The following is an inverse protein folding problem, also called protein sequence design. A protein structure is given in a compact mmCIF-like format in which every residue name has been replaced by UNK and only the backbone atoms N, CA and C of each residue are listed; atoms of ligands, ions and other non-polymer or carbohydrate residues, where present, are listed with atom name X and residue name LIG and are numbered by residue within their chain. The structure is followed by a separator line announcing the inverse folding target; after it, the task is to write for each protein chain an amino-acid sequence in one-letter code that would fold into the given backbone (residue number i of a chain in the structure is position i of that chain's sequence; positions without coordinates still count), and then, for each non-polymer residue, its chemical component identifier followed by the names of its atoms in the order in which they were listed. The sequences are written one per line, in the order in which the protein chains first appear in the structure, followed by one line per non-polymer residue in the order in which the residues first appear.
data_IF_382216535298
#
_entry.id   IF_382216535298
#
_cell.length_a   1.000
_cell.length_b   1.000
_cell.length_c   1.000
_cell.angle_alpha   90.00
_cell.angle_beta   90.00
_cell.angle_gamma   90.00
#
_symmetry.space_group_name_H-M   'P 1'
#
loop_
_entity.id
_entity.type
_entity.pdbx_description
1 polymer ?
#
# COMPACT_ATOMS: atom_id res chain seq x y z
N UNK A 1 -25.45 11.11 -13.79
CA UNK A 1 -25.03 9.53 -14.10
C UNK A 1 -23.44 9.52 -15.24
N UNK A 2 -22.35 9.18 -15.10
CA UNK A 2 -21.40 9.55 -16.23
C UNK A 2 -22.00 9.13 -17.15
N UNK A 3 -21.64 10.03 -18.39
CA UNK A 3 -21.97 9.63 -20.14
C UNK A 3 -20.95 8.77 -20.66
N UNK A 4 -21.70 7.78 -21.47
CA UNK A 4 -20.29 6.73 -21.94
C UNK A 4 -20.37 7.40 -23.77
N UNK A 5 -19.92 8.01 -23.97
CA UNK A 5 -19.74 8.05 -25.82
C UNK A 5 -19.47 7.06 -26.66
N UNK A 6 -18.95 5.61 -26.23
CA UNK A 6 -18.42 4.84 -26.96
C UNK A 6 -19.98 3.81 -27.42
N UNK A 7 -20.14 3.84 -28.19
CA UNK A 7 -21.11 3.02 -28.69
C UNK A 7 -21.39 1.99 -29.12
N UNK A 8 -21.88 0.92 -28.64
CA UNK A 8 -22.14 -0.26 -29.25
C UNK A 8 -22.80 -0.40 -30.86
N UNK A 9 -22.02 -1.12 -31.58
CA UNK A 9 -22.74 -1.27 -32.77
C UNK A 9 -23.35 -2.49 -33.31
N UNK A 10 -24.73 -2.32 -33.94
CA UNK A 10 -25.85 -3.68 -34.28
C UNK A 10 -26.04 -4.74 -33.11
N UNK A 11 -26.74 -4.18 -31.79
CA UNK A 11 -26.96 -4.95 -30.88
C UNK A 11 -28.35 -4.78 -30.85
N UNK A 12 -28.94 -4.18 -31.71
CA UNK A 12 -30.76 -4.51 -31.95
C UNK A 12 -31.05 -5.73 -32.57
N UNK A 13 -32.45 -6.28 -32.09
CA UNK A 13 -33.45 -7.48 -32.54
C UNK A 13 -33.08 -7.37 -33.84
N UNK A 14 -32.78 -8.52 -34.66
CA UNK A 14 -32.91 -8.43 -36.44
C UNK A 14 -31.29 -7.33 -37.08
N UNK A 15 -30.74 -7.37 -35.70
CA UNK A 15 -29.37 -6.77 -36.55
C UNK A 15 -28.95 -7.52 -37.26
N UNK A 16 -28.55 -6.97 -38.78
CA UNK A 16 -27.74 -7.99 -40.07
C UNK A 16 -26.41 -8.76 -39.77
N UNK A 17 -26.73 -9.50 -38.86
CA UNK A 17 -24.90 -10.10 -38.32
C UNK A 17 -25.16 -12.03 -38.33
N UNK A 18 -23.99 -12.71 -38.89
CA UNK A 18 -23.94 -13.82 -38.52
C UNK A 18 -24.58 -14.63 -37.10
N UNK A 19 -25.05 -15.72 -37.39
CA UNK A 19 -25.50 -16.24 -36.01
C UNK A 19 -23.95 -17.18 -35.44
N UNK A 20 -23.70 -16.77 -33.93
CA UNK A 20 -22.47 -17.38 -33.49
C UNK A 20 -22.19 -18.74 -33.78
N UNK A 21 -22.60 -19.79 -34.13
CA UNK A 21 -22.41 -20.90 -35.06
C UNK A 21 -21.77 -20.99 -36.23
N UNK A 22 -22.60 -20.10 -37.48
CA UNK A 22 -21.71 -19.94 -38.77
C UNK A 22 -20.77 -19.03 -38.25
N UNK A 23 -20.82 -18.25 -38.10
CA UNK A 23 -19.26 -17.74 -37.43
C UNK A 23 -18.49 -17.79 -37.12
N UNK A 24 -18.47 -19.07 -36.27
CA UNK A 24 -17.35 -19.86 -35.82
C UNK A 24 -16.10 -20.73 -36.78
N UNK A 25 -17.70 -20.68 -37.95
CA UNK A 25 -17.07 -21.98 -39.48
C UNK A 25 -16.48 -20.82 -40.13
N UNK A 26 -16.90 -19.61 -39.89
CA UNK A 26 -16.34 -18.81 -41.09
C UNK A 26 -14.90 -18.69 -41.33
N UNK A 27 -13.72 -19.04 -42.62
CA UNK A 27 -12.56 -19.28 -42.73
C UNK A 27 -11.71 -17.82 -42.34
N UNK A 28 -12.96 -16.48 -43.01
CA UNK A 28 -12.26 -15.16 -42.54
C UNK A 28 -12.27 -14.77 -41.42
N UNK A 29 -12.78 -15.17 -40.32
CA UNK A 29 -12.49 -15.30 -38.75
C UNK A 29 -10.92 -15.10 -38.70
N UNK A 30 -10.68 -16.47 -39.34
CA UNK A 30 -8.99 -16.49 -39.33
C UNK A 30 -8.06 -15.94 -40.25
N UNK A 31 -8.41 -16.12 -41.07
CA UNK A 31 -7.38 -15.78 -42.23
C UNK A 31 -7.43 -13.86 -42.44
N UNK A 32 -8.64 -13.65 -42.17
CA UNK A 32 -9.40 -11.91 -42.74
C UNK A 32 -10.12 -12.53 -43.48
N UNK A 33 -10.79 -11.05 -44.20
CA UNK A 33 -11.32 -11.15 -45.14
C UNK A 33 -10.68 -10.70 -46.38
N UNK A 34 -10.20 -11.48 -47.49
CA UNK A 34 -9.70 -11.69 -48.72
C UNK A 34 -9.94 -10.36 -49.74
N UNK A 35 -9.13 -9.77 -50.55
CA UNK A 35 -9.44 -8.83 -51.22
C UNK A 35 -10.71 -9.02 -52.49
N UNK A 36 -12.08 -8.10 -52.18
CA UNK A 36 -12.81 -8.59 -53.14
C UNK A 36 -14.25 -7.76 -52.39
N UNK A 37 -15.50 -8.49 -52.84
CA UNK A 37 -16.31 -7.80 -51.91
C UNK A 37 -17.12 -9.17 -50.69
N UNK A 38 -17.13 -8.22 -49.32
CA UNK A 38 -17.46 -9.21 -48.19
C UNK A 38 -19.00 -8.94 -47.91
N UNK A 39 -19.83 -10.12 -47.52
CA UNK A 39 -20.81 -10.24 -47.02
C UNK A 39 -20.95 -9.05 -45.70
N UNK A 40 -21.97 -7.51 -45.88
CA UNK A 40 -21.87 -7.13 -44.88
C UNK A 40 -22.43 -8.17 -43.48
N UNK A 41 -23.09 -8.88 -43.36
CA UNK A 41 -23.29 -9.74 -42.27
C UNK A 41 -22.13 -10.07 -41.56
N UNK A 42 -20.90 -9.98 -42.00
CA UNK A 42 -19.73 -10.77 -41.72
C UNK A 42 -18.86 -9.43 -40.90
N UNK A 43 -18.81 -8.65 -41.78
CA UNK A 43 -18.36 -7.03 -41.18
C UNK A 43 -19.59 -7.10 -39.92
N UNK A 44 -20.38 -6.65 -40.39
CA UNK A 44 -21.20 -5.73 -38.73
C UNK A 44 -21.07 -7.10 -37.77
N UNK A 45 -20.98 -8.53 -37.97
CA UNK A 45 -20.31 -9.25 -37.12
C UNK A 45 -18.97 -8.94 -36.04
N UNK A 46 -17.86 -9.05 -37.04
CA UNK A 46 -16.74 -8.17 -36.41
C UNK A 46 -16.97 -6.90 -35.29
N UNK A 47 -17.48 -5.90 -36.34
CA UNK A 47 -17.89 -4.71 -35.65
C UNK A 47 -18.64 -4.43 -34.36
N UNK A 48 -19.48 -5.31 -34.52
CA UNK A 48 -20.48 -5.72 -33.17
C UNK A 48 -19.58 -5.98 -32.23
N UNK A 49 -18.79 -6.94 -32.20
CA UNK A 49 -17.69 -7.77 -31.53
C UNK A 49 -16.93 -6.75 -30.60
N UNK A 50 -16.45 -6.19 -31.87
CA UNK A 50 -15.18 -4.80 -31.40
C UNK A 50 -16.03 -3.51 -30.64
N UNK A 51 -17.32 -3.64 -31.16
CA UNK A 51 -17.87 -1.84 -30.49
C UNK A 51 -18.56 -2.35 -29.07
N UNK A 52 -18.81 -3.90 -29.27
CA UNK A 52 -19.26 -4.17 -27.57
C UNK A 52 -18.35 -4.11 -26.77
N UNK A 53 -17.34 -5.12 -26.79
CA UNK A 53 -15.74 -5.25 -25.93
C UNK A 53 -15.96 -3.41 -25.41
N UNK A 54 -15.51 -2.48 -26.48
CA UNK A 54 -15.42 -1.24 -26.06
C UNK A 54 -16.61 -0.08 -25.35
N UNK A 55 -17.49 -0.22 -25.50
CA UNK A 55 -18.78 -0.08 -24.94
C UNK A 55 -18.76 -0.12 -23.39
N UNK A 56 -18.15 -1.97 -23.20
CA UNK A 56 -17.96 -2.44 -21.75
C UNK A 56 -17.23 -1.76 -20.99
N UNK A 57 -15.83 -1.57 -21.63
CA UNK A 57 -14.86 -1.22 -21.29
C UNK A 57 -15.16 0.57 -20.82
N UNK A 58 -15.42 1.09 -21.86
CA UNK A 58 -16.27 2.75 -21.79
C UNK A 58 -16.81 2.86 -20.17
N UNK A 59 -17.82 1.68 -20.38
CA UNK A 59 -18.86 2.03 -19.03
C UNK A 59 -18.14 1.70 -17.88
N UNK A 60 -17.14 0.47 -17.89
CA UNK A 60 -17.01 0.63 -16.21
C UNK A 60 -15.88 1.64 -16.12
N UNK A 61 -15.27 2.61 -16.97
CA UNK A 61 -14.24 4.00 -16.75
C UNK A 61 -15.48 4.95 -16.21
N UNK A 62 -16.17 4.81 -17.08
CA UNK A 62 -17.72 6.04 -16.63
C UNK A 62 -18.03 5.79 -15.54
N UNK A 63 -18.41 4.54 -14.91
CA UNK A 63 -19.00 4.40 -13.50
C UNK A 63 -18.79 4.27 -12.57
N UNK A 64 -17.14 3.74 -12.19
CA UNK A 64 -15.93 3.80 -11.77
C UNK A 64 -15.55 5.15 -10.99
N UNK A 65 -14.87 6.11 -12.58
CA UNK A 65 -14.51 7.38 -12.12
C UNK A 65 -15.33 8.39 -12.02
N UNK A 66 -17.16 7.79 -11.97
CA UNK A 66 -17.60 9.41 -11.59
C UNK A 66 -17.91 10.60 -13.23
N UNK A 67 -16.75 9.88 -14.34
CA UNK A 67 -16.59 10.61 -15.12
C UNK A 67 -17.02 9.94 -16.61
N UNK A 68 -17.30 11.53 -17.64
CA UNK A 68 -17.32 11.18 -19.04
C UNK A 68 -16.57 10.75 -19.70
N UNK A 69 -16.69 9.34 -20.41
CA UNK A 69 -15.69 9.09 -21.69
C UNK A 69 -16.41 9.53 -22.64
N UNK A 70 -15.70 10.45 -23.50
CA UNK A 70 -15.98 10.96 -24.84
C UNK A 70 -15.81 10.39 -25.62
N UNK A 71 -16.07 10.66 -27.47
CA UNK A 71 -15.40 9.91 -28.10
C UNK A 71 -14.86 10.99 -29.14
N UNK A 72 -13.75 11.52 -28.52
CA UNK A 72 -12.95 12.51 -29.32
C UNK A 72 -11.17 12.69 -30.10
N UNK A 73 -10.94 11.06 -30.01
CA UNK A 73 -9.92 10.80 -30.26
C UNK A 73 -8.73 10.43 -29.29
N UNK A 74 -8.94 10.93 -28.19
CA UNK A 74 -7.03 11.61 -26.97
C UNK A 74 -7.57 10.08 -26.49
N UNK A 75 -6.47 9.51 -26.68
CA UNK A 75 -5.56 8.08 -26.06
C UNK A 75 -5.45 8.35 -24.87
N UNK A 76 -4.45 9.42 -24.89
CA UNK A 76 -3.91 10.02 -22.91
C UNK A 76 -4.74 9.85 -22.21
N UNK A 77 -6.18 10.99 -22.00
CA UNK A 77 -6.89 10.84 -21.19
C UNK A 77 -8.18 9.52 -20.62
N UNK A 78 -8.10 8.87 -22.10
CA UNK A 78 -8.75 6.90 -21.99
C UNK A 78 -7.73 6.39 -21.19
N UNK A 79 -6.74 6.13 -21.51
CA UNK A 79 -5.51 5.43 -20.73
C UNK A 79 -5.70 5.76 -19.64
N UNK A 80 -5.87 7.32 -18.97
CA UNK A 80 -5.68 7.67 -17.50
C UNK A 80 -6.82 7.61 -16.92
N UNK A 81 -7.77 7.28 -17.60
CA UNK A 81 -9.08 7.19 -17.10
C UNK A 81 -9.17 5.84 -16.79
N UNK A 82 -8.73 4.47 -17.64
CA UNK A 82 -8.32 3.28 -16.93
C UNK A 82 -7.67 3.04 -16.30
N UNK A 83 -6.69 3.73 -16.00
CA UNK A 83 -5.53 3.25 -14.82
C UNK A 83 -6.43 3.75 -13.85
N UNK A 84 -6.56 4.66 -13.76
CA UNK A 84 -7.63 5.44 -12.50
C UNK A 84 -8.79 4.44 -11.91
N UNK A 85 -9.76 4.34 -13.24
CA UNK A 85 -10.67 3.18 -12.97
C UNK A 85 -10.17 1.58 -12.25
N UNK A 86 -8.94 1.26 -12.73
CA UNK A 86 -8.54 0.01 -12.11
C UNK A 86 -7.69 0.03 -10.86
N UNK A 87 -7.46 1.64 -10.72
CA UNK A 87 -6.69 1.12 -9.29
C UNK A 87 -7.76 1.49 -8.10
N UNK A 88 -9.01 2.08 -8.27
CA UNK A 88 -10.38 2.59 -7.97
C UNK A 88 -11.25 1.54 -7.49
N UNK A 89 -11.14 0.55 -8.52
CA UNK A 89 -11.47 -0.28 -8.27
C UNK A 89 -11.15 -1.82 -7.45
N UNK A 90 -9.81 -1.91 -7.10
CA UNK A 90 -9.07 -2.15 -6.35
C UNK A 90 -9.67 -1.80 -4.74
N UNK A 91 -9.42 -0.24 -4.85
CA UNK A 91 -9.71 0.22 -3.58
C UNK A 91 -11.02 -0.18 -2.87
N UNK A 92 -12.03 0.03 -4.15
CA UNK A 92 -13.31 -0.44 -3.45
C UNK A 92 -13.89 -1.46 -2.85
N UNK A 93 -12.69 -2.65 -3.76
CA UNK A 93 -13.08 -4.10 -3.61
C UNK A 93 -12.32 -4.67 -2.23
N UNK A 94 -11.48 -4.17 -2.12
CA UNK A 94 -9.88 -4.53 -0.88
C UNK A 94 -10.35 -2.70 0.21
N UNK A 95 -10.53 -3.21 1.23
CA UNK A 95 -11.16 -1.97 2.00
C UNK A 95 -9.57 -1.91 3.16
N UNK A 96 -9.63 -1.09 3.86
CA UNK A 96 -8.49 -1.06 4.47
C UNK A 96 -8.36 -2.18 5.72
N UNK A 97 -6.88 -2.47 6.04
CA UNK A 97 -7.23 -4.06 6.75
C UNK A 97 -7.48 -3.17 8.01
N UNK A 98 -8.72 -3.96 9.13
CA UNK A 98 -8.85 -3.27 10.70
C UNK A 98 -8.56 -4.63 11.15
N UNK A 99 -8.27 -4.74 12.67
CA UNK A 99 -8.22 -5.92 13.69
C UNK A 99 -9.57 -7.01 13.15
N UNK A 100 -10.67 -6.54 12.73
CA UNK A 100 -11.47 -7.60 12.43
C UNK A 100 -11.38 -7.93 10.53
N UNK A 101 -10.91 -7.54 10.03
CA UNK A 101 -11.16 -7.09 8.62
C UNK A 101 -9.78 -6.88 7.50
N UNK A 102 -9.69 -8.23 7.03
CA UNK A 102 -8.19 -8.01 6.18
C UNK A 102 -8.54 -6.87 5.07
N UNK A 103 -7.21 -6.73 4.98
CA UNK A 103 -6.89 -5.63 3.88
C UNK A 103 -6.04 -4.82 3.95
N UNK A 104 -5.94 -3.91 2.76
CA UNK A 104 -3.94 -3.08 2.80
C UNK A 104 -3.99 -2.34 3.59
N UNK A 105 -2.51 -2.22 4.08
CA UNK A 105 -2.01 -1.35 5.40
C UNK A 105 -0.30 -0.81 4.59
N UNK A 106 -0.57 0.58 4.98
CA UNK A 106 0.92 0.98 4.88
C UNK A 106 2.05 0.15 6.17
N UNK A 107 3.30 0.76 5.80
CA UNK A 107 4.29 -0.06 6.53
C UNK A 107 4.89 1.51 7.24
N UNK A 108 5.38 1.20 8.53
CA UNK A 108 5.84 2.40 9.35
C UNK A 108 7.05 1.78 10.31
N UNK A 109 8.14 2.68 10.22
CA UNK A 109 9.34 2.23 10.95
C UNK A 109 9.56 2.96 11.85
N UNK A 110 9.11 3.69 12.16
CA UNK A 110 8.67 5.11 13.63
C UNK A 110 8.85 4.24 14.75
N UNK A 111 9.22 4.65 15.53
CA UNK A 111 9.34 3.87 17.05
C UNK A 111 8.32 4.30 18.34
N UNK A 112 7.69 5.67 17.93
CA UNK A 112 7.30 6.63 19.04
C UNK A 112 5.60 6.64 17.92
N UNK A 113 5.43 6.35 17.22
CA UNK A 113 4.08 6.05 16.69
C UNK A 113 2.93 6.16 17.15
N UNK A 114 2.15 6.71 17.25
CA UNK A 114 0.59 6.38 17.67
C UNK A 114 -0.45 5.93 16.92
N UNK A 115 -0.19 5.31 15.47
CA UNK A 115 -0.85 5.61 14.62
C UNK A 115 -1.46 4.31 14.49
N UNK A 116 -2.46 3.65 14.44
CA UNK A 116 -3.09 2.35 14.68
C UNK A 116 -3.81 1.73 13.15
N UNK A 117 -3.65 2.83 12.09
CA UNK A 117 -3.65 2.31 10.69
C UNK A 117 -2.58 2.24 9.87
N UNK A 118 -1.24 1.76 10.39
CA UNK A 118 -0.20 1.44 9.73
C UNK A 118 0.00 0.15 10.52
N UNK A 119 0.77 -0.80 10.04
CA UNK A 119 1.87 -1.82 10.24
C UNK A 119 3.26 -1.59 10.87
N UNK A 120 3.70 -2.06 12.32
CA UNK A 120 5.00 -1.96 12.20
C UNK A 120 5.80 -2.46 11.86
N UNK A 121 7.58 -2.07 11.08
CA UNK A 121 7.76 -2.81 10.18
C UNK A 121 9.22 -3.60 11.49
N UNK A 122 9.53 -4.37 10.81
CA UNK A 122 10.59 -5.52 11.90
C UNK A 122 11.53 -4.63 12.81
N UNK A 123 11.59 -3.43 11.82
CA UNK A 123 13.13 -2.63 11.75
C UNK A 123 12.22 -2.01 13.15
N UNK A 124 11.44 -0.95 12.90
CA UNK A 124 10.78 -0.84 14.41
C UNK A 124 10.78 -1.55 15.26
N UNK A 125 10.52 -2.89 15.37
CA UNK A 125 9.76 -3.75 16.66
C UNK A 125 11.14 -3.99 17.19
N UNK A 126 12.93 -3.53 16.15
CA UNK A 126 13.69 -4.67 17.05
C UNK A 126 14.00 -3.17 17.96
N UNK A 127 14.23 -2.09 17.00
CA UNK A 127 14.51 -0.52 17.50
C UNK A 127 13.94 -0.37 18.84
N UNK A 128 12.62 -0.91 19.04
CA UNK A 128 11.98 -0.85 20.13
C UNK A 128 12.33 -1.84 21.05
N UNK A 129 12.66 -2.52 20.79
CA UNK A 129 13.14 -3.74 21.72
C UNK A 129 14.55 -3.68 22.70
N UNK A 130 15.58 -3.31 21.25
CA UNK A 130 17.10 -2.90 21.81
C UNK A 130 16.36 -1.31 22.66
N UNK A 131 16.03 -0.41 22.96
CA UNK A 131 15.41 0.43 23.42
C UNK A 131 15.45 0.06 25.04
N UNK A 132 14.54 -0.49 25.15
CA UNK A 132 13.52 -1.61 26.11
C UNK A 132 15.21 -2.42 26.87
N UNK A 133 15.69 -2.88 25.97
CA UNK A 133 17.12 -3.80 26.55
C UNK A 133 17.97 -3.00 27.42
N UNK A 134 18.23 -1.96 26.89
CA UNK A 134 18.93 -0.92 27.39
C UNK A 134 18.44 0.02 29.15
N UNK A 135 17.05 -0.56 29.45
CA UNK A 135 16.15 0.11 30.66
C UNK A 135 16.05 -1.23 31.22
N UNK A 136 16.96 -2.36 30.70
CA UNK A 136 16.53 -3.82 32.04
C UNK A 136 17.01 -3.36 33.15
N UNK A 137 16.56 -3.64 33.99
CA UNK A 137 17.02 -3.66 35.77
C UNK A 137 18.04 -4.50 36.39
N UNK A 138 18.60 -4.77 35.15
CA UNK A 138 20.11 -5.52 35.75
C UNK A 138 21.31 -4.58 35.17
N UNK A 139 20.90 -3.87 34.23
CA UNK A 139 21.96 -2.51 33.91
C UNK A 139 21.43 -1.43 34.93
N UNK A 140 20.48 -1.26 35.22
CA UNK A 140 20.26 0.15 36.11
C UNK A 140 20.67 -0.37 37.57
N UNK A 141 20.40 -1.59 38.25
CA UNK A 141 20.97 -2.65 39.81
C UNK A 141 22.57 -2.07 39.34
N UNK A 142 22.99 -2.79 38.13
CA UNK A 142 24.68 -2.38 37.99
C UNK A 142 25.20 -1.13 38.39
N UNK A 143 24.31 0.22 37.72
CA UNK A 143 24.46 1.50 37.73
C UNK A 143 24.16 2.07 39.33
N UNK A 144 23.17 1.45 40.14
CA UNK A 144 22.94 1.69 41.52
C UNK A 144 24.07 0.60 42.09
N UNK A 145 24.61 -0.19 42.00
CA UNK A 145 25.56 -0.93 42.91
C UNK A 145 26.96 -0.04 43.11
N UNK A 146 27.20 0.58 41.47
CA UNK A 146 28.47 1.18 41.23
C UNK A 146 28.20 2.59 41.82
N UNK A 147 26.79 3.28 41.84
CA UNK A 147 26.50 4.14 42.73
C UNK A 147 26.93 3.98 44.47
N UNK A 148 26.89 2.82 44.79
CA UNK A 148 26.62 2.50 46.29
C UNK A 148 27.98 2.49 46.81
N UNK A 149 28.73 1.85 45.96
CA UNK A 149 30.14 1.29 46.46
C UNK A 149 31.07 2.88 46.25
N UNK A 150 31.00 3.60 45.20
CA UNK A 150 31.22 4.88 44.90
C UNK A 150 31.20 5.65 46.42
N UNK A 151 30.34 6.05 46.99
CA UNK A 151 29.34 6.74 47.69
C UNK A 151 30.27 5.75 49.14
N UNK A 152 30.52 4.74 49.27
CA UNK A 152 30.83 3.79 50.61
C UNK A 152 32.48 3.99 50.64
N UNK A 153 33.33 4.06 49.55
CA UNK A 153 34.20 4.24 48.77
C UNK A 153 35.13 6.27 49.71
N UNK A 154 33.88 6.98 49.29
CA UNK A 154 34.05 8.18 50.06
C UNK A 154 33.74 8.55 51.04
N UNK A 155 33.23 7.78 51.61
CA UNK A 155 32.51 7.96 53.60
C UNK A 155 33.74 6.87 53.88
N UNK A 156 34.21 6.23 53.32
CA UNK A 156 35.36 5.69 53.75
C UNK A 156 36.34 6.50 54.22
N UNK A 157 37.06 6.82 52.91
CA UNK A 157 38.03 8.09 52.73
C UNK A 157 37.72 9.17 54.03
N UNK A 158 36.42 10.14 54.06
CA UNK A 158 36.24 10.69 54.86
C UNK A 158 36.59 10.33 56.42
N UNK A 159 36.35 9.49 56.98
CA UNK A 159 36.29 9.23 58.13
C UNK A 159 37.79 8.35 58.45
N UNK A 160 38.80 7.69 57.21
CA UNK A 160 40.17 7.81 57.19
C UNK A 160 40.50 9.03 57.40
N UNK A 161 40.60 10.19 56.97
CA UNK A 161 41.13 11.41 56.96
C UNK A 161 40.61 11.94 58.51
N UNK A 162 39.79 12.05 59.37
CA UNK A 162 39.52 12.49 60.56
C UNK A 162 40.14 10.92 61.47
N UNK A 163 40.22 9.77 61.54
CA UNK A 163 41.03 9.00 61.99
C UNK A 163 42.82 9.91 61.93
N UNK A 164 43.59 10.03 61.12
CA UNK A 164 44.76 10.43 60.52
C UNK A 164 44.68 11.95 61.75
N UNK A 165 43.61 13.03 61.39
CA UNK A 165 43.84 14.30 62.06
C UNK A 165 44.03 14.20 63.55
N UNK A 166 42.91 13.27 64.16
CA UNK A 166 43.13 12.66 65.72
C UNK A 166 44.42 12.25 66.30
N UNK A 167 45.03 11.34 65.37
CA UNK A 167 46.46 10.59 65.94
C UNK A 167 47.45 11.89 65.79
N UNK A 168 47.67 13.76 65.40
CA UNK A 168 48.32 14.60 65.25
C UNK A 168 48.31 14.60 66.77
N UNK A 169 49.08 14.25 67.73
CA UNK A 169 49.38 14.41 68.99
C UNK A 169 49.47 16.05 68.69
N UNK A 170 49.06 17.21 69.13
CA UNK A 170 49.71 18.53 69.05
C UNK A 170 51.30 18.43 69.65
N UNK A 171 52.46 18.78 69.02
CA UNK A 171 53.69 18.62 68.77
C UNK A 171 53.99 20.24 70.03
N UNK A 172 53.24 19.96 71.66
CA UNK A 172 53.57 20.81 72.02
C UNK A 172 53.46 20.47 73.46
N UNK A 173 54.89 20.18 73.76
CA UNK A 173 55.29 19.86 75.03
C UNK A 173 57.11 19.23 74.79
N UNK A 174 57.90 20.46 75.47
CA UNK A 174 59.26 20.81 75.47
C UNK A 174 59.84 19.64 76.11
#
# INVERSE_FOLDING_TARGET
MAKNEILPFGIADGANVLPPDEYQKLPARNNGFSAGVSRSQGLNTVWRQSSMIAHVIAQFIAETNNADVLDNGDIDTLKTALTSALSKNITNTIPAATTKTAGITKLNSATDSDDETTAATPKAVKAAYDLAKTVSIDEINKKFAKKKLRRGICRWRYYHKLWQSNLKIPNNLR
#
